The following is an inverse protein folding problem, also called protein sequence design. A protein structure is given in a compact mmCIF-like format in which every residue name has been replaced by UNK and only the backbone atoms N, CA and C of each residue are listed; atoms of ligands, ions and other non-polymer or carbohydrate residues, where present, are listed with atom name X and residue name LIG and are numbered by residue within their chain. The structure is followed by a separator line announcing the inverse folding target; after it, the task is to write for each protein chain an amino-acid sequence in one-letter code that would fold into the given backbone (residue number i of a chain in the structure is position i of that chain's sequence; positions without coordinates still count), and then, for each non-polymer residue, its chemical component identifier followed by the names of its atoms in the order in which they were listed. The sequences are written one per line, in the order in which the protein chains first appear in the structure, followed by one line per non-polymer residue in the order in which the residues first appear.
data_IF_965368867663
#
_entry.id   IF_965368867663
#
_cell.length_a   1.000
_cell.length_b   1.000
_cell.length_c   1.000
_cell.angle_alpha   90.00
_cell.angle_beta   90.00
_cell.angle_gamma   90.00
#
_symmetry.space_group_name_H-M   'P 1'
#
loop_
_entity.id
_entity.type
_entity.pdbx_description
1 polymer ?
#
# COMPACT_ATOMS: atom_id res chain seq x y z
N UNK A 1 -17.43 -0.79 34.13
CA UNK A 1 -17.17 -1.58 32.60
C UNK A 1 -16.08 -0.06 31.70
N UNK A 2 -15.27 -0.57 31.58
CA UNK A 2 -13.83 0.18 30.87
C UNK A 2 -14.40 -0.15 29.54
N UNK A 3 -15.14 0.50 28.70
CA UNK A 3 -15.26 -0.11 27.24
C UNK A 3 -13.87 -0.19 26.49
N UNK A 4 -13.43 -0.80 26.33
CA UNK A 4 -11.66 -1.47 25.59
C UNK A 4 -11.99 -0.63 24.17
N UNK A 5 -11.43 -0.30 23.40
CA UNK A 5 -11.37 0.27 22.74
C UNK A 5 -9.96 0.17 20.90
N UNK A 6 -10.39 -0.46 19.90
CA UNK A 6 -9.49 -0.91 19.43
C UNK A 6 -9.66 -0.36 18.17
N UNK A 7 -8.11 0.52 17.84
CA UNK A 7 -7.82 1.33 16.68
C UNK A 7 -7.83 0.67 15.20
N UNK A 8 -9.06 1.19 14.61
CA UNK A 8 -8.56 0.41 13.25
C UNK A 8 -8.58 1.50 11.67
N UNK A 9 -7.91 1.05 11.33
CA UNK A 9 -7.29 2.12 10.17
C UNK A 9 -7.86 2.09 8.63
N UNK A 10 -9.13 2.87 8.26
CA UNK A 10 -9.67 2.26 6.75
C UNK A 10 -8.70 3.50 5.91
N UNK A 11 -8.19 3.47 4.77
CA UNK A 11 -7.93 4.14 4.08
C UNK A 11 -9.03 4.40 2.61
N UNK A 12 -9.74 5.27 2.49
CA UNK A 12 -11.02 5.72 1.68
C UNK A 12 -10.50 6.46 0.63
N UNK A 13 -9.79 5.89 -0.52
CA UNK A 13 -9.15 6.33 -1.51
C UNK A 13 -10.56 7.44 -2.01
N UNK A 14 -11.09 8.62 -2.31
CA UNK A 14 -12.10 9.50 -2.88
C UNK A 14 -11.18 10.45 -3.27
N UNK A 15 -10.93 10.15 -4.74
CA UNK A 15 -10.24 11.14 -5.63
C UNK A 15 -11.10 12.21 -6.27
N UNK A 16 -11.31 13.52 -6.10
CA UNK A 16 -12.37 14.23 -6.85
C UNK A 16 -11.11 14.99 -7.09
N UNK A 17 -11.75 15.19 -8.47
CA UNK A 17 -10.80 16.08 -9.75
C UNK A 17 -11.52 17.49 -9.61
N UNK A 18 -10.79 19.00 -9.51
CA UNK A 18 -11.59 19.95 -9.94
C UNK A 18 -10.63 21.04 -10.35
N UNK A 19 -11.31 22.11 -11.17
CA UNK A 19 -10.49 22.65 -11.97
C UNK A 19 -11.58 24.14 -11.78
N UNK A 20 -11.40 24.70 -10.58
CA UNK A 20 -12.19 25.55 -9.81
C UNK A 20 -11.72 26.62 -10.74
N UNK A 21 -12.47 27.63 -11.36
CA UNK A 21 -12.10 28.99 -11.22
C UNK A 21 -11.51 30.03 -9.96
N UNK A 22 -10.93 31.02 -10.27
CA UNK A 22 -9.63 31.42 -11.40
C UNK A 22 -8.79 30.75 -11.89
N UNK A 23 -8.39 29.76 -11.10
CA UNK A 23 -6.97 28.90 -11.22
C UNK A 23 -7.24 27.88 -11.93
N UNK A 24 -6.10 27.56 -13.06
CA UNK A 24 -5.89 26.30 -13.84
C UNK A 24 -5.50 25.22 -13.19
N UNK A 25 -5.15 25.42 -12.24
CA UNK A 25 -4.28 24.29 -11.55
C UNK A 25 -5.72 22.76 -10.92
N UNK A 26 -5.04 21.79 -11.04
CA UNK A 26 -5.82 20.53 -10.99
C UNK A 26 -5.48 20.21 -9.78
N UNK A 27 -6.55 19.91 -8.42
CA UNK A 27 -6.40 19.87 -7.35
C UNK A 27 -6.94 18.20 -7.28
N UNK A 28 -5.81 17.47 -6.48
CA UNK A 28 -6.83 15.86 -5.80
C UNK A 28 -7.01 16.33 -4.27
N UNK A 29 -8.25 15.84 -3.85
CA UNK A 29 -8.48 15.55 -2.31
C UNK A 29 -8.49 13.87 -2.13
N UNK A 30 -7.63 13.42 -0.98
CA UNK A 30 -7.15 12.33 -0.56
C UNK A 30 -8.23 12.54 1.26
N UNK A 31 -9.34 11.24 1.21
CA UNK A 31 -9.60 11.21 2.38
C UNK A 31 -8.80 10.06 2.91
N UNK A 32 -9.08 10.04 4.17
CA UNK A 32 -8.41 9.07 5.48
C UNK A 32 -9.26 9.19 6.62
N UNK A 33 -10.06 8.21 7.40
CA UNK A 33 -10.31 8.47 8.75
C UNK A 33 -9.84 7.45 9.62
N UNK A 34 -9.75 7.75 10.48
CA UNK A 34 -9.87 6.32 11.77
C UNK A 34 -10.85 6.01 12.34
N UNK A 35 -10.74 4.89 12.70
CA UNK A 35 -12.25 4.45 13.55
C UNK A 35 -11.33 3.87 14.89
N UNK A 36 -12.76 3.39 15.83
CA UNK A 36 -12.38 2.99 17.11
C UNK A 36 -13.41 1.69 16.63
N UNK A 37 -13.14 0.60 16.47
CA UNK A 37 -13.76 -0.47 17.16
C UNK A 37 -14.06 -0.68 18.87
N UNK A 38 -15.58 -0.65 19.02
CA UNK A 38 -15.90 -0.83 20.64
C UNK A 38 -15.62 -2.83 20.06
N UNK A 39 -14.81 -3.22 21.31
CA UNK A 39 -14.98 -4.43 21.17
C UNK A 39 -15.88 -5.46 22.06
N UNK A 40 -16.62 -4.89 22.72
CA UNK A 40 -17.93 -5.44 23.98
C UNK A 40 -19.06 -5.04 22.55
N UNK A 41 -19.66 -4.05 22.15
CA UNK A 41 -20.86 -4.00 20.73
C UNK A 41 -20.43 -4.25 19.29
N UNK A 42 -19.15 -4.58 18.97
CA UNK A 42 -18.56 -4.44 17.28
C UNK A 42 -18.96 -3.73 17.05
N UNK A 43 -19.25 -2.34 17.47
CA UNK A 43 -19.64 -1.27 16.45
C UNK A 43 -18.25 -0.21 16.46
N UNK A 44 -18.28 0.03 15.07
CA UNK A 44 -16.93 0.70 14.52
C UNK A 44 -17.32 2.26 14.45
N UNK A 45 -16.86 3.25 14.62
CA UNK A 45 -16.99 4.17 15.42
C UNK A 45 -15.61 5.50 14.46
N UNK A 46 -16.10 6.39 13.34
CA UNK A 46 -14.97 6.96 13.15
C UNK A 46 -14.91 7.85 14.13
N UNK A 47 -13.58 8.73 14.19
CA UNK A 47 -13.03 9.64 15.34
C UNK A 47 -12.35 10.69 14.86
N UNK A 48 -11.92 10.59 13.49
CA UNK A 48 -11.02 11.29 13.03
C UNK A 48 -11.48 11.37 10.98
N UNK A 49 -11.15 12.61 10.66
CA UNK A 49 -11.13 12.69 9.61
C UNK A 49 -9.92 13.15 8.51
N UNK A 50 -9.48 12.89 7.53
CA UNK A 50 -7.74 13.71 7.89
C UNK A 50 -8.20 13.96 5.87
N UNK A 51 -8.26 15.22 5.25
CA UNK A 51 -7.99 15.52 3.74
C UNK A 51 -6.90 16.14 3.69
N UNK A 52 -6.43 14.93 2.82
CA UNK A 52 -5.54 15.30 1.99
C UNK A 52 -4.98 16.30 1.12
N UNK A 53 -4.76 17.32 0.93
CA UNK A 53 -5.17 18.07 -0.72
C UNK A 53 -3.71 18.13 -1.65
N UNK A 54 -3.54 17.93 -2.23
CA UNK A 54 -2.83 17.57 -3.50
C UNK A 54 -3.05 18.86 -4.88
N UNK A 55 -2.10 19.74 -4.78
CA UNK A 55 -2.37 21.12 -5.67
C UNK A 55 -1.35 20.91 -6.79
N UNK A 56 -1.65 20.43 -8.14
CA UNK A 56 -0.66 19.91 -9.19
C UNK A 56 -0.71 21.45 -9.78
N UNK A 57 0.61 21.81 -9.76
CA UNK A 57 1.40 23.16 -10.68
C UNK A 57 2.20 22.14 -12.11
N UNK A 58 2.34 23.12 -12.83
CA UNK A 58 3.60 22.55 -13.74
C UNK A 58 4.45 22.42 -13.72
N UNK A 59 4.92 22.57 -12.95
CA UNK A 59 6.08 22.22 -12.14
C UNK A 59 6.73 21.48 -10.66
N UNK A 60 5.31 20.83 -10.06
CA UNK A 60 5.29 20.09 -9.00
C UNK A 60 3.77 20.13 -8.40
N UNK A 61 4.09 19.38 -7.33
CA UNK A 61 3.39 19.28 -6.15
C UNK A 61 3.26 19.57 -4.77
N UNK A 62 2.09 20.85 -4.79
CA UNK A 62 1.69 21.17 -3.07
C UNK A 62 1.14 20.13 -2.18
N UNK A 63 1.54 19.88 -1.14
CA UNK A 63 0.17 18.93 -0.20
C UNK A 63 0.27 19.67 0.86
N UNK A 64 -1.09 19.67 1.17
CA UNK A 64 -2.00 20.22 2.80
C UNK A 64 -2.62 18.92 3.39
N UNK A 65 -2.08 18.85 4.70
CA UNK A 65 -3.26 18.05 5.36
C UNK A 65 -4.04 18.79 6.07
N UNK A 66 -5.16 18.52 6.07
CA UNK A 66 -6.29 19.12 7.26
C UNK A 66 -6.85 17.75 8.18
N UNK A 67 -6.84 18.19 9.45
CA UNK A 67 -8.02 17.41 10.21
C UNK A 67 -9.06 17.74 11.06
N UNK A 68 -10.10 16.66 11.07
CA UNK A 68 -11.35 17.10 11.32
C UNK A 68 -11.92 15.91 12.61
N UNK A 69 -12.76 16.34 13.56
CA UNK A 69 -13.38 15.20 13.90
C UNK A 69 -14.47 14.59 13.19
N UNK A 70 -14.66 13.12 13.11
CA UNK A 70 -15.54 12.35 12.43
C UNK A 70 -16.78 12.77 13.08
N UNK A 71 -17.47 14.08 12.51
CA UNK A 71 -19.07 14.17 12.39
C UNK A 71 -19.77 14.37 11.53
N UNK A 72 -18.86 14.11 10.18
CA UNK A 72 -19.62 13.53 8.74
C UNK A 72 -19.13 12.38 8.55
N UNK A 73 -20.49 11.99 7.83
CA UNK A 73 -20.12 10.70 7.32
C UNK A 73 -18.81 10.68 6.13
N UNK A 74 -17.91 9.69 6.76
CA UNK A 74 -17.04 9.60 5.32
C UNK A 74 -17.17 9.28 4.01
N UNK A 75 -18.34 8.84 3.75
CA UNK A 75 -18.99 8.75 2.60
C UNK A 75 -20.03 9.91 1.97
N UNK A 76 -20.52 10.47 2.56
CA UNK A 76 -20.46 12.11 2.02
C UNK A 76 -19.80 13.44 2.28
N UNK A 77 -19.36 13.75 1.47
CA UNK A 77 -18.43 14.83 1.30
C UNK A 77 -18.37 15.60 0.09
N UNK A 78 -18.91 16.26 -0.02
CA UNK A 78 -18.57 17.84 -0.76
C UNK A 78 -17.43 18.43 -1.00
N UNK A 79 -16.80 17.65 -1.83
CA UNK A 79 -15.36 18.17 -2.70
C UNK A 79 -14.78 19.55 -2.42
N UNK A 80 -16.06 20.24 -3.00
CA UNK A 80 -16.24 22.07 -3.21
C UNK A 80 -16.39 23.05 -2.02
N UNK A 81 -16.94 22.65 -0.78
CA UNK A 81 -16.74 22.63 0.57
C UNK A 81 -15.34 22.78 1.29
N UNK A 82 -15.11 20.97 1.13
CA UNK A 82 -13.50 21.14 1.30
C UNK A 82 -12.48 21.92 1.08
N UNK A 83 -12.72 22.22 -0.58
CA UNK A 83 -11.60 23.16 -1.18
C UNK A 83 -11.49 24.23 -0.19
N UNK A 84 -13.06 25.15 -0.61
CA UNK A 84 -13.21 26.10 0.36
C UNK A 84 -12.81 26.48 1.66
N UNK A 85 -12.65 25.34 2.57
CA UNK A 85 -12.37 25.24 3.86
C UNK A 85 -10.73 25.75 4.17
N UNK A 86 -10.27 24.65 3.41
CA UNK A 86 -8.86 24.76 2.74
C UNK A 86 -8.42 25.81 2.42
N UNK A 87 -8.47 26.29 1.86
CA UNK A 87 -8.45 27.76 1.16
C UNK A 87 -8.76 28.57 2.06
N UNK A 88 -9.42 28.81 2.88
CA UNK A 88 -10.24 30.02 3.36
C UNK A 88 -9.55 30.13 4.58
N UNK A 89 -9.12 28.84 5.56
CA UNK A 89 -8.58 28.18 6.59
C UNK A 89 -9.64 28.58 8.01
N UNK A 90 -9.60 27.76 8.64
CA UNK A 90 -10.36 27.62 9.56
C UNK A 90 -10.52 29.16 10.44
N UNK A 91 -11.78 29.90 10.55
CA UNK A 91 -11.43 31.22 11.22
C UNK A 91 -11.25 30.97 12.33
N UNK A 92 -11.42 30.08 13.44
CA UNK A 92 -10.93 29.90 14.76
C UNK A 92 -10.02 29.18 15.15
N UNK A 93 -8.88 29.84 15.23
CA UNK A 93 -7.70 30.32 15.82
C UNK A 93 -7.02 29.04 16.37
N UNK A 94 -6.61 27.55 15.65
CA UNK A 94 -6.15 26.13 16.02
C UNK A 94 -4.28 26.38 15.18
N UNK A 95 -3.71 25.79 15.84
CA UNK A 95 -2.03 25.44 15.21
C UNK A 95 -2.78 24.74 13.75
N UNK A 96 -1.54 24.85 12.50
CA UNK A 96 -1.74 23.90 11.46
C UNK A 96 -1.34 22.73 12.21
N UNK A 97 -2.11 21.83 11.44
CA UNK A 97 -2.05 20.09 11.74
C UNK A 97 -3.16 19.55 12.92
N UNK A 98 -3.18 20.57 14.08
CA UNK A 98 -4.54 20.34 15.06
C UNK A 98 -6.16 19.81 14.30
N UNK A 99 -6.55 18.87 14.83
CA UNK A 99 -8.41 18.92 14.54
C UNK A 99 -8.84 19.70 14.38
N UNK A 100 -9.67 20.16 13.96
CA UNK A 100 -10.36 21.61 13.34
C UNK A 100 -9.94 22.45 13.56
N UNK A 101 -8.34 22.31 13.13
CA UNK A 101 -7.56 23.52 12.83
C UNK A 101 -7.31 24.09 11.27
N UNK A 102 -6.30 25.40 10.95
CA UNK A 102 -6.14 25.83 9.71
C UNK A 102 -4.91 23.96 9.21
N UNK A 103 -5.29 24.30 8.04
CA UNK A 103 -4.03 22.97 6.44
C UNK A 103 -2.91 23.35 7.31
N UNK A 104 -2.09 22.46 7.28
CA UNK A 104 -0.80 22.07 7.69
C UNK A 104 -0.34 22.51 6.07
N UNK A 105 0.60 22.94 5.82
CA UNK A 105 1.53 22.59 4.25
C UNK A 105 2.32 21.64 4.63
N UNK A 106 2.57 20.05 3.62
CA UNK A 106 4.01 19.54 4.53
C UNK A 106 4.89 19.56 3.83
N UNK A 107 6.34 19.86 4.31
CA UNK A 107 7.30 20.52 3.54
C UNK A 107 7.69 18.88 2.77
N UNK A 108 8.12 19.23 1.65
CA UNK A 108 8.39 17.95 0.68
C UNK A 108 9.53 17.18 0.96
N UNK A 109 10.15 18.05 1.21
CA UNK A 109 11.67 17.17 1.87
C UNK A 109 11.50 16.73 3.23
N UNK A 110 10.36 16.54 3.94
CA UNK A 110 10.25 16.08 4.96
C UNK A 110 9.19 14.80 5.11
N UNK A 111 8.66 14.60 3.45
CA UNK A 111 7.84 13.54 3.50
C UNK A 111 8.29 12.72 2.45
N UNK A 112 8.94 13.00 1.12
CA UNK A 112 9.02 12.54 0.23
C UNK A 112 10.69 12.12 -0.17
N UNK A 113 10.95 10.59 -0.63
CA UNK A 113 11.95 10.40 -1.02
C UNK A 113 12.88 11.71 -1.97
N UNK A 114 14.13 11.72 -1.48
CA UNK A 114 15.03 12.44 -3.13
C UNK A 114 15.19 11.33 -4.05
N UNK A 115 14.90 12.23 -5.19
CA UNK A 115 15.12 11.79 -6.59
C UNK A 115 16.44 11.68 -6.65
N UNK A 116 17.51 10.50 -7.47
CA UNK A 116 18.68 10.42 -7.22
C UNK A 116 18.68 10.37 -8.93
N UNK A 117 19.74 11.06 -9.47
CA UNK A 117 20.16 10.68 -10.95
C UNK A 117 20.39 9.30 -11.21
N UNK A 118 20.94 8.57 -10.37
CA UNK A 118 20.72 7.09 -11.20
C UNK A 118 19.51 6.00 -10.81
N UNK A 119 18.02 7.08 -10.07
CA UNK A 119 16.76 6.46 -10.63
C UNK A 119 16.32 6.46 -11.67
N UNK A 120 15.25 5.76 -11.74
CA UNK A 120 14.00 5.65 -13.10
C UNK A 120 13.15 6.69 -12.86
N UNK A 121 13.62 8.11 -13.69
CA UNK A 121 12.33 8.69 -13.89
C UNK A 121 11.08 8.09 -14.74
N UNK A 122 9.64 7.76 -14.17
CA UNK A 122 8.53 7.47 -15.05
C UNK A 122 8.30 8.27 -16.00
N UNK A 123 8.44 7.47 -17.22
CA UNK A 123 7.78 8.18 -18.54
C UNK A 123 6.58 8.42 -18.88
N UNK A 124 6.04 9.21 -19.23
CA UNK A 124 4.45 9.74 -19.48
C UNK A 124 3.96 9.31 -20.61
N UNK A 125 4.50 8.88 -21.55
CA UNK A 125 4.58 8.56 -22.89
C UNK A 125 3.49 7.09 -22.39
N UNK A 126 4.10 6.55 -21.55
CA UNK A 126 3.88 5.03 -21.63
C UNK A 126 2.48 5.36 -20.30
N UNK A 127 2.15 6.21 -20.19
CA UNK A 127 0.84 5.94 -19.31
C UNK A 127 -0.27 5.37 -19.69
N UNK A 128 -0.85 4.29 -18.69
CA UNK A 128 -1.97 3.60 -19.05
C UNK A 128 -3.04 3.43 -17.53
N UNK A 129 -4.57 2.81 -18.15
CA UNK A 129 -4.89 2.82 -17.11
C UNK A 129 -4.65 1.45 -16.01
N UNK A 130 -3.55 0.64 -17.01
CA UNK A 130 -3.12 -0.64 -16.30
C UNK A 130 -2.23 0.01 -15.22
N UNK A 131 -1.69 1.02 -15.08
CA UNK A 131 -0.92 1.70 -13.91
C UNK A 131 -1.28 1.99 -12.56
N UNK A 132 -0.89 2.12 -11.81
CA UNK A 132 -1.22 2.60 -10.45
C UNK A 132 -0.08 3.62 -9.71
N UNK A 133 -0.06 4.52 -9.13
CA UNK A 133 0.95 5.37 -8.64
C UNK A 133 0.73 5.34 -7.07
N UNK A 134 1.67 4.51 -6.86
CA UNK A 134 1.55 4.22 -4.84
C UNK A 134 2.38 5.03 -4.04
N UNK A 135 1.67 6.24 -4.42
CA UNK A 135 1.87 7.24 -2.77
C UNK A 135 2.18 6.87 -1.29
N UNK A 136 3.34 7.84 -0.88
CA UNK A 136 3.14 7.79 0.46
C UNK A 136 2.04 8.06 1.56
N UNK A 137 1.73 6.98 2.54
CA UNK A 137 0.46 7.40 3.71
C UNK A 137 1.06 8.58 4.19
N UNK A 138 -0.11 9.47 4.40
CA UNK A 138 0.48 10.96 4.59
C UNK A 138 -0.39 11.00 5.96
N UNK A 139 -1.11 10.42 6.05
CA UNK A 139 -2.06 10.28 7.42
C UNK A 139 -1.27 10.72 8.76
N UNK A 140 -0.17 10.60 8.78
CA UNK A 140 0.30 10.63 10.32
C UNK A 140 1.45 11.25 10.29
N UNK A 141 1.33 13.06 8.84
CA UNK A 141 2.20 14.00 8.22
C UNK A 141 2.46 14.74 9.38
N UNK A 142 1.41 15.30 10.09
CA UNK A 142 0.82 16.17 10.95
C UNK A 142 2.35 16.14 12.58
N UNK A 143 2.14 14.70 12.85
CA UNK A 143 3.29 14.39 13.80
C UNK A 143 5.00 14.42 13.44
N UNK A 144 5.68 15.37 13.87
CA UNK A 144 7.20 15.23 12.94
C UNK A 144 7.80 13.75 13.08
N UNK A 145 7.55 13.51 14.74
CA UNK A 145 8.04 12.24 14.70
C UNK A 145 7.95 11.19 13.62
N UNK A 146 6.40 10.92 13.46
CA UNK A 146 5.81 9.75 12.83
C UNK A 146 6.22 10.20 11.15
N UNK A 147 6.52 11.45 10.70
CA UNK A 147 6.86 11.46 9.35
C UNK A 147 7.89 11.64 9.44
N UNK A 148 9.12 11.61 9.76
CA UNK A 148 10.24 10.97 9.79
C UNK A 148 10.59 9.67 9.57
N UNK A 149 9.72 8.62 10.68
CA UNK A 149 9.31 7.70 10.39
C UNK A 149 9.20 6.81 9.38
N UNK A 150 7.89 7.50 8.77
CA UNK A 150 7.00 6.99 7.35
C UNK A 150 8.45 7.43 6.39
N UNK A 151 8.67 9.47 5.98
CA UNK A 151 9.60 9.28 5.23
C UNK A 151 10.91 7.94 4.90
N UNK A 152 11.51 7.79 6.40
CA UNK A 152 12.67 6.52 6.38
C UNK A 152 11.76 4.80 5.24
N UNK A 153 10.58 4.74 5.87
CA UNK A 153 9.94 3.10 5.15
C UNK A 153 9.84 3.81 3.56
N UNK A 154 9.62 5.16 3.30
CA UNK A 154 9.57 5.37 1.81
C UNK A 154 10.85 5.46 1.19
N UNK A 155 11.92 6.14 1.97
CA UNK A 155 13.09 5.79 0.88
C UNK A 155 14.00 4.76 1.39
N UNK A 156 13.25 3.42 1.89
CA UNK A 156 13.71 2.43 1.88
C UNK A 156 13.33 1.31 0.67
N UNK A 157 11.50 1.85 0.69
CA UNK A 157 10.81 1.06 -0.65
C UNK A 157 11.42 1.75 -1.70
N UNK A 158 11.37 3.17 -2.24
CA UNK A 158 12.23 3.68 -3.22
C UNK A 158 13.42 3.07 -3.24
N UNK A 159 14.34 3.07 -2.72
CA UNK A 159 15.78 2.30 -2.62
C UNK A 159 15.59 0.47 -3.06
N UNK A 160 14.68 0.20 -2.61
CA UNK A 160 14.90 -1.45 -2.74
C UNK A 160 14.03 -1.44 -4.22
N UNK A 161 13.13 -0.47 -4.89
CA UNK A 161 12.65 -0.97 -6.12
C UNK A 161 13.65 -0.51 -7.41
N UNK A 162 14.33 0.69 -7.31
CA UNK A 162 15.44 1.13 -7.82
C UNK A 162 16.80 0.18 -8.10
N UNK A 163 17.44 0.10 -7.01
CA UNK A 163 18.62 -0.91 -6.93
C UNK A 163 18.33 -2.45 -6.79
N UNK A 164 16.98 -2.86 -6.55
CA UNK A 164 17.03 -4.51 -6.19
C UNK A 164 15.39 -4.84 -7.26
N UNK A 165 14.60 -4.31 -7.21
CA UNK A 165 13.17 -5.19 -7.61
C UNK A 165 13.19 -4.82 -9.19
N UNK A 166 13.81 -3.66 -9.92
CA UNK A 166 13.79 -3.59 -11.64
C UNK A 166 15.15 -3.89 -12.04
N UNK A 167 15.43 -4.86 -11.69
CA UNK A 167 16.75 -5.68 -12.05
C UNK A 167 16.29 -7.40 -11.76
N UNK A 168 15.14 -7.60 -10.95
CA UNK A 168 15.14 -8.80 -10.34
C UNK A 168 13.59 -9.37 -10.32
N UNK A 169 13.19 -8.68 -11.94
CA UNK A 169 11.68 -9.09 -11.94
C UNK A 169 10.96 -11.02 -11.88
N UNK A 170 10.00 -10.82 -11.69
CA UNK A 170 9.15 -11.89 -11.34
C UNK A 170 7.87 -11.63 -11.51
N UNK A 171 7.45 -13.04 -12.27
CA UNK A 171 5.29 -12.75 -12.89
C UNK A 171 5.22 -12.63 -11.54
N UNK A 172 5.25 -13.53 -10.13
CA UNK A 172 4.54 -12.73 -9.16
C UNK A 172 5.05 -11.55 -8.01
N UNK A 173 5.76 -10.99 -8.48
CA UNK A 173 5.68 -9.86 -7.72
C UNK A 173 5.69 -8.66 -8.99
N UNK A 174 4.97 -7.86 -8.25
CA UNK A 174 4.92 -6.06 -8.89
C UNK A 174 5.60 -5.60 -10.02
N UNK A 175 4.99 -5.39 -11.31
CA UNK A 175 6.36 -4.47 -11.87
C UNK A 175 5.91 -3.36 -11.33
N UNK A 176 7.68 -2.61 -11.70
CA UNK A 176 7.60 -1.65 -11.16
C UNK A 176 8.07 -0.71 -12.57
N UNK A 177 7.62 0.55 -12.76
CA UNK A 177 7.46 1.57 -13.82
C UNK A 177 8.42 2.44 -13.78
N UNK A 178 8.82 3.25 -12.55
CA UNK A 178 9.70 4.17 -12.28
C UNK A 178 9.07 5.03 -11.56
N UNK A 179 10.11 6.28 -10.93
CA UNK A 179 9.34 7.23 -10.27
C UNK A 179 8.53 8.35 -10.30
N UNK A 180 7.51 8.44 -10.03
CA UNK A 180 6.89 9.81 -10.27
C UNK A 180 7.78 11.25 -9.52
N UNK A 181 8.29 11.92 -10.27
CA UNK A 181 9.18 13.25 -9.84
C UNK A 181 8.23 14.53 -10.02
N UNK A 182 8.30 14.62 -8.68
CA UNK A 182 8.19 16.23 -8.85
C UNK A 182 8.83 16.90 -7.86
N UNK A 183 9.55 18.54 -8.00
CA UNK A 183 10.95 19.26 -8.12
C UNK A 183 11.75 18.46 -7.08
N UNK A 184 12.36 17.46 -7.56
CA UNK A 184 13.30 16.11 -7.21
C UNK A 184 12.78 15.62 -5.88
N UNK A 185 11.83 15.03 -6.03
CA UNK A 185 11.35 14.06 -5.04
C UNK A 185 10.79 13.12 -5.84
N UNK A 186 10.45 11.93 -5.54
CA UNK A 186 9.87 10.83 -5.70
C UNK A 186 8.43 11.38 -4.66
N UNK A 187 7.44 11.15 -5.55
CA UNK A 187 6.36 11.41 -5.43
C UNK A 187 5.14 10.00 -5.05
N UNK A 188 5.40 9.42 -5.91
CA UNK A 188 4.92 8.36 -6.11
C UNK A 188 5.67 6.89 -6.75
N UNK A 189 5.74 6.27 -6.76
CA UNK A 189 6.22 4.71 -7.25
C UNK A 189 5.39 3.84 -8.62
N UNK A 190 5.69 4.31 -9.69
CA UNK A 190 4.80 3.63 -10.54
C UNK A 190 4.48 1.82 -10.47
N UNK A 191 3.05 1.50 -10.15
CA UNK A 191 3.48 0.13 -10.29
C UNK A 191 2.28 -0.15 -11.27
N UNK A 192 2.25 -2.03 -11.91
CA UNK A 192 1.16 -2.35 -12.50
C UNK A 192 -0.15 -2.14 -11.61
N UNK A 193 -1.00 -2.36 -11.92
CA UNK A 193 -2.61 -2.09 -11.43
C UNK A 193 -2.88 -3.66 -11.19
N UNK A 194 -3.77 -3.97 -10.27
CA UNK A 194 -4.24 -5.01 -10.15
C UNK A 194 -5.79 -4.72 -9.41
N UNK A 195 -6.63 -5.54 -9.96
CA UNK A 195 -8.15 -5.41 -9.69
C UNK A 195 -8.41 -5.55 -8.01
N UNK A 196 -7.89 -6.14 -7.43
CA UNK A 196 -8.34 -6.91 -6.34
C UNK A 196 -7.52 -7.52 -5.51
N UNK A 197 -7.40 -7.02 -4.27
CA UNK A 197 -6.55 -8.23 -3.06
C UNK A 197 -7.37 -9.55 -2.87
N UNK A 198 -6.09 -10.11 -2.86
CA UNK A 198 -6.76 -11.93 -2.08
C UNK A 198 -7.83 -11.14 -1.25
N UNK A 199 -7.73 -10.54 -0.35
CA UNK A 199 -8.43 -10.70 0.51
C UNK A 199 -10.06 -10.34 0.49
N UNK A 200 -10.40 -9.40 -1.10
CA UNK A 200 -11.35 -9.03 -1.01
C UNK A 200 -11.89 -9.94 -1.78
N UNK A 201 -11.10 -10.74 -2.71
CA UNK A 201 -11.35 -11.87 -3.51
C UNK A 201 -12.12 -13.03 -3.11
N UNK A 202 -11.75 -13.24 -1.18
CA UNK A 202 -12.20 -14.31 -0.25
C UNK A 202 -13.67 -13.64 -0.18
N UNK A 203 -14.17 -12.47 -0.53
CA UNK A 203 -15.61 -12.25 0.02
C UNK A 203 -16.38 -12.66 -1.64
N UNK A 204 -15.72 -12.91 -2.84
CA UNK A 204 -16.83 -13.11 -3.52
C UNK A 204 -16.65 -15.22 -3.53
N UNK A 205 -17.47 -15.94 -2.93
CA UNK A 205 -17.03 -17.41 -2.94
C UNK A 205 -17.95 -18.23 -3.76
N UNK A 206 -18.65 -17.77 -4.34
CA UNK A 206 -19.57 -17.95 -5.80
C UNK A 206 -18.22 -19.05 -6.78
N UNK A 207 -16.85 -17.88 -6.84
CA UNK A 207 -16.57 -18.16 -7.98
C UNK A 207 -15.75 -18.85 -7.24
N UNK A 208 -15.25 -20.49 -7.89
CA UNK A 208 -14.15 -21.12 -7.34
C UNK A 208 -12.90 -20.54 -7.06
N UNK A 209 -11.87 -20.68 -6.46
CA UNK A 209 -10.47 -20.54 -6.57
C UNK A 209 -9.42 -21.69 -6.21
N UNK A 210 -8.54 -21.73 -7.39
CA UNK A 210 -7.56 -22.37 -7.29
C UNK A 210 -6.87 -22.34 -6.16
N UNK A 211 -6.64 -23.13 -4.66
CA UNK A 211 -5.71 -22.25 -4.03
C UNK A 211 -4.28 -22.96 -3.79
N UNK A 212 -4.17 -24.17 -4.51
CA UNK A 212 -2.89 -24.53 -4.54
C UNK A 212 -2.20 -23.37 -6.13
N UNK A 213 -2.99 -23.37 -7.00
CA UNK A 213 -2.32 -22.59 -7.79
C UNK A 213 -1.56 -21.29 -7.22
N UNK A 214 -2.69 -20.57 -6.18
CA UNK A 214 -2.35 -19.22 -5.50
C UNK A 214 -1.12 -19.09 -4.70
N UNK A 215 -1.22 -20.29 -3.86
CA UNK A 215 -0.06 -20.61 -2.48
C UNK A 215 1.01 -20.66 -3.88
N UNK A 216 1.30 -21.46 -5.01
CA UNK A 216 2.60 -21.99 -6.15
C UNK A 216 3.22 -20.46 -5.86
N UNK A 217 1.81 -19.64 -6.47
CA UNK A 217 2.55 -18.41 -7.34
C UNK A 217 2.71 -17.71 -6.30
N UNK A 218 2.53 -18.04 -4.80
CA UNK A 218 2.89 -16.57 -3.85
C UNK A 218 4.19 -17.47 -3.48
N UNK A 219 4.99 -18.71 -3.20
CA UNK A 219 5.58 -19.55 -2.99
C UNK A 219 7.04 -18.98 -3.79
N UNK A 220 6.50 -19.43 -4.98
CA UNK A 220 7.80 -18.65 -6.31
C UNK A 220 8.48 -17.37 -6.11
N UNK A 221 7.30 -16.22 -5.89
CA UNK A 221 7.65 -15.07 -5.87
C UNK A 221 8.62 -15.19 -4.40
N UNK A 222 8.62 -15.69 -3.37
CA UNK A 222 8.90 -15.99 -1.85
C UNK A 222 10.31 -16.82 -1.94
N UNK A 223 10.72 -17.46 -2.64
CA UNK A 223 12.09 -18.26 -3.30
C UNK A 223 12.60 -17.53 -4.03
N UNK A 224 12.03 -16.69 -5.08
CA UNK A 224 12.44 -15.92 -6.00
C UNK A 224 13.42 -14.48 -4.98
N UNK A 225 13.23 -14.12 -3.94
CA UNK A 225 13.28 -12.96 -3.56
C UNK A 225 14.42 -13.90 -2.35
N UNK A 226 13.97 -14.88 -1.69
CA UNK A 226 15.14 -16.00 -0.92
C UNK A 226 16.54 -16.02 -1.29
N UNK A 227 16.28 -16.44 -2.76
CA UNK A 227 17.40 -17.03 -3.03
C UNK A 227 17.80 -16.38 -4.18
N UNK A 228 16.85 -15.55 -5.60
CA UNK A 228 17.44 -15.35 -6.71
C UNK A 228 17.65 -14.04 -6.74
N UNK A 229 17.50 -13.06 -5.98
CA UNK A 229 17.60 -11.49 -5.69
C UNK A 229 19.29 -11.55 -5.94
N UNK A 230 19.57 -10.32 -6.58
CA UNK A 230 21.11 -9.92 -6.73
C UNK A 230 21.38 -8.37 -6.92
N UNK A 231 21.99 -7.92 -6.20
CA UNK A 231 22.35 -6.23 -6.15
C UNK A 231 23.64 -6.32 -7.01
N UNK A 232 23.66 -4.88 -8.04
CA UNK A 232 24.94 -4.55 -8.28
C UNK A 232 25.75 -3.69 -7.60
N UNK A 233 27.51 -3.85 -7.63
CA UNK A 233 27.93 -2.84 -7.51
C UNK A 233 27.86 -1.46 -8.78
N UNK A 234 29.33 -0.71 -8.38
CA UNK A 234 29.25 0.59 -9.15
C UNK A 234 29.90 0.64 -10.78
N UNK A 235 30.42 -0.70 -10.57
CA UNK A 235 31.24 -1.21 -11.82
C UNK A 235 30.13 -2.10 -12.52
N UNK A 236 29.33 -2.57 -12.05
CA UNK A 236 28.22 -3.59 -12.41
C UNK A 236 28.32 -4.89 -11.89
N UNK A 237 29.25 -5.39 -11.22
CA UNK A 237 29.03 -6.75 -10.91
C UNK A 237 27.89 -7.10 -9.97
N UNK A 238 27.41 -8.35 -10.11
CA UNK A 238 26.38 -9.33 -9.18
C UNK A 238 26.80 -9.91 -8.22
N UNK A 239 25.94 -9.06 -6.97
CA UNK A 239 26.22 -10.66 -5.70
C UNK A 239 24.93 -10.36 -5.50
N UNK A 240 24.57 -11.87 -5.08
CA UNK A 240 23.27 -12.60 -4.64
C UNK A 240 23.44 -12.06 -3.15
N UNK A 241 21.77 -11.31 -2.95
CA UNK A 241 21.23 -11.36 -1.85
C UNK A 241 20.10 -12.00 -1.16
N UNK A 242 20.15 -12.30 -0.09
CA UNK A 242 18.39 -12.80 0.02
C UNK A 242 17.82 -11.70 0.74
N UNK A 243 16.66 -11.35 0.61
CA UNK A 243 15.36 -10.30 0.85
C UNK A 243 14.47 -10.95 1.35
N UNK A 244 13.72 -11.05 2.49
CA UNK A 244 12.26 -11.21 3.17
C UNK A 244 11.68 -10.19 2.78
N UNK A 245 9.93 -10.49 2.83
CA UNK A 245 9.12 -9.57 2.44
C UNK A 245 8.67 -9.23 3.97
N UNK A 246 8.72 -9.92 4.90
CA UNK A 246 8.25 -9.72 6.28
C UNK A 246 7.12 -9.53 6.59
N UNK A 247 6.26 -9.22 5.47
CA UNK A 247 4.76 -8.87 5.69
C UNK A 247 3.78 -9.84 5.02
N UNK A 248 4.06 -10.98 4.78
CA UNK A 248 3.16 -11.85 3.96
C UNK A 248 1.65 -12.02 4.73
N UNK A 249 0.39 -11.60 3.74
CA UNK A 249 -0.24 -11.45 3.97
C UNK A 249 -2.18 -11.15 2.86
N UNK A 250 -2.78 -11.85 3.11
CA UNK A 250 -3.87 -11.77 2.16
C UNK A 250 -4.06 -10.08 1.54
N UNK A 251 -3.99 -9.00 2.37
CA UNK A 251 -4.30 -7.71 1.72
C UNK A 251 -3.04 -7.46 0.84
N UNK A 252 -1.87 -7.97 0.96
CA UNK A 252 -0.78 -7.64 0.35
C UNK A 252 -0.20 -8.96 -0.99
N UNK A 253 -1.45 -9.43 -0.75
CA UNK A 253 -1.37 -10.50 -2.23
C UNK A 253 -2.48 -9.81 -3.11
N UNK A 254 -2.56 -9.15 -4.68
CA UNK A 254 -2.91 -9.55 -5.45
C UNK A 254 -3.40 -10.02 -6.42
N UNK A 255 -5.14 -10.41 -6.75
CA UNK A 255 -5.44 -11.81 -7.61
C UNK A 255 -5.63 -11.03 -9.17
N UNK A 256 -4.69 -11.16 -10.29
CA UNK A 256 -4.99 -10.86 -11.82
C UNK A 256 -5.66 -12.11 -12.56
N UNK A 257 -6.43 -11.59 -13.64
CA UNK A 257 -6.90 -12.92 -14.46
C UNK A 257 -5.61 -12.79 -15.59
N UNK A 258 -5.55 -14.18 -15.98
CA UNK A 258 -4.83 -14.28 -17.31
C UNK A 258 -5.49 -15.03 -17.94
N UNK A 259 -6.39 -14.72 -19.10
CA UNK A 259 -7.86 -15.54 -19.32
C UNK A 259 -8.40 -15.78 -18.15
N UNK A 260 -8.66 -17.53 -18.58
CA UNK A 260 -9.80 -17.96 -17.59
C UNK A 260 -8.97 -18.34 -15.92
N UNK A 261 -7.99 -17.72 -15.58
CA UNK A 261 -6.76 -18.08 -14.80
C UNK A 261 -6.94 -17.24 -13.69
N UNK A 262 -6.46 -17.34 -12.35
CA UNK A 262 -6.53 -16.50 -11.31
C UNK A 262 -5.16 -16.83 -10.86
N UNK A 263 -4.14 -14.89 -11.22
CA UNK A 263 -2.65 -15.52 -10.68
C UNK A 263 -2.68 -14.18 -9.75
N UNK A 264 -1.68 -15.07 -8.57
CA UNK A 264 -1.35 -14.47 -7.51
C UNK A 264 -0.25 -13.43 -7.79
N UNK A 265 0.02 -11.98 -7.13
CA UNK A 265 0.87 -11.15 -7.49
C UNK A 265 1.23 -10.77 -6.26
N UNK A 266 2.67 -10.93 -5.43
CA UNK A 266 3.15 -10.04 -4.31
C UNK A 266 3.12 -8.89 -4.13
N UNK A 267 2.87 -7.80 -3.74
CA UNK A 267 2.79 -6.75 -3.48
C UNK A 267 3.12 -5.86 -2.04
N UNK A 268 3.25 -4.49 -1.58
CA UNK A 268 3.41 -3.91 -0.45
C UNK A 268 4.73 -4.08 0.01
N UNK A 269 6.01 -4.12 -0.71
CA UNK A 269 7.34 -3.70 0.12
C UNK A 269 8.02 -3.14 1.15
N UNK A 270 7.30 -2.46 1.43
CA UNK A 270 8.05 -1.15 2.53
C UNK A 270 8.46 -2.08 3.59
N UNK A 271 7.88 -2.81 3.91
CA UNK A 271 8.91 -3.41 5.02
C UNK A 271 10.10 -4.34 4.79
N UNK A 272 10.27 -4.66 3.25
CA UNK A 272 10.92 -5.80 2.63
C UNK A 272 12.33 -4.94 2.96
N UNK A 273 13.36 -6.60 3.53
CA UNK A 273 14.43 -6.32 3.95
C UNK A 273 15.36 -7.09 3.84
N UNK A 274 16.84 -6.80 3.50
CA UNK A 274 17.72 -7.93 3.44
C UNK A 274 17.79 -8.98 4.43
N UNK A 275 17.82 -10.29 4.36
CA UNK A 275 17.76 -11.51 5.62
C UNK A 275 18.81 -10.88 6.38
N UNK A 276 18.44 -11.11 7.65
CA UNK A 276 19.62 -10.43 8.96
C UNK A 276 19.80 -9.04 9.40
N UNK A 277 18.97 -8.07 8.54
CA UNK A 277 18.62 -6.69 8.70
C UNK A 277 17.53 -6.63 9.85
N UNK A 278 17.79 -5.50 10.54
CA UNK A 278 16.81 -5.65 11.45
C UNK A 278 14.96 -4.94 10.91
N UNK A 279 14.28 -5.36 11.51
CA UNK A 279 12.30 -5.28 11.16
C UNK A 279 12.31 -3.56 11.36
N UNK A 280 12.04 -3.59 10.52
CA UNK A 280 11.54 -1.88 10.16
C UNK A 280 9.96 -1.59 10.97
N UNK A 281 9.22 -1.92 9.84
CA UNK A 281 7.44 -1.40 10.14
C UNK A 281 6.48 -2.14 10.37
N UNK A 282 6.62 -3.95 10.02
CA UNK A 282 5.74 -5.28 10.35
C UNK A 282 6.97 -5.84 11.34
N UNK A 283 6.17 -6.25 12.42
CA UNK A 283 6.54 -7.06 13.56
C UNK A 283 5.66 -8.17 13.60
N UNK A 284 4.14 -8.22 13.02
CA UNK A 284 3.29 -9.27 13.23
C UNK A 284 3.57 -10.53 13.02
N UNK A 285 4.34 -10.84 12.34
CA UNK A 285 4.69 -12.36 11.97
C UNK A 285 6.39 -12.92 13.00
N UNK A 286 6.67 -11.82 13.90
CA UNK A 286 7.74 -12.41 14.25
C UNK A 286 7.49 -11.22 15.28
N UNK A 287 6.98 -10.75 16.66
CA UNK A 287 6.56 -9.94 17.42
C UNK A 287 7.74 -9.31 18.40
N UNK A 288 8.58 -10.86 18.51
CA UNK A 288 10.13 -11.08 19.36
C UNK A 288 11.11 -10.93 18.61
N UNK A 289 10.81 -11.19 17.64
CA UNK A 289 12.11 -10.94 16.45
C UNK A 289 12.69 -10.03 15.84
N UNK A 290 13.77 -9.30 15.90
CA UNK A 290 14.92 -8.48 15.88
C UNK A 290 14.89 -8.01 14.70
N UNK A 291 15.01 -9.08 13.74
CA UNK A 291 15.83 -8.88 12.30
C UNK A 291 14.99 -10.25 11.80
N UNK A 292 15.02 -9.22 9.99
CA UNK A 292 14.24 -9.90 8.83
C UNK A 292 14.87 -11.63 8.57
N UNK A 293 13.99 -12.75 8.25
CA UNK A 293 14.47 -14.02 8.10
C UNK A 293 13.43 -14.59 7.22
N UNK A 294 13.57 -15.73 6.34
CA UNK A 294 12.97 -16.28 5.06
C UNK A 294 11.91 -16.78 5.93
N UNK A 295 11.59 -17.65 7.35
CA UNK A 295 10.67 -18.30 8.09
C UNK A 295 9.44 -17.15 8.56
N UNK A 296 9.31 -15.73 8.61
CA UNK A 296 8.97 -15.02 8.95
C UNK A 296 7.35 -14.43 7.49
N UNK A 297 7.91 -15.01 6.18
CA UNK A 297 7.61 -15.07 5.23
C UNK A 297 7.08 -16.19 5.04
N UNK A 298 7.41 -17.30 5.41
CA UNK A 298 6.73 -18.73 5.11
C UNK A 298 5.54 -18.70 6.44
N UNK A 299 5.42 -18.30 7.59
CA UNK A 299 4.39 -17.82 8.19
C UNK A 299 3.34 -17.59 8.10
N UNK A 300 3.47 -16.20 7.79
CA UNK A 300 2.94 -15.30 6.92
C UNK A 300 2.25 -16.22 5.24
N UNK A 301 2.74 -16.71 4.64
CA UNK A 301 1.94 -17.55 3.60
C UNK A 301 1.51 -19.14 4.12
N UNK A 302 1.69 -19.74 5.49
CA UNK A 302 0.87 -20.48 5.94
C UNK A 302 -0.34 -20.26 6.77
N UNK A 303 -0.65 -18.87 7.31
CA UNK A 303 -1.37 -18.26 7.52
C UNK A 303 -2.53 -18.17 6.58
N UNK A 304 -2.01 -17.27 5.36
CA UNK A 304 -2.80 -17.63 3.94
C UNK A 304 -3.35 -18.69 3.69
N UNK A 305 -2.61 -19.53 3.24
CA UNK A 305 -3.63 -21.11 2.67
C UNK A 305 -4.49 -21.30 4.04
N UNK A 306 -4.11 -21.38 5.21
CA UNK A 306 -4.92 -21.24 6.18
C UNK A 306 -6.26 -21.12 6.01
N UNK A 307 -6.44 -19.57 6.03
CA UNK A 307 -7.47 -19.14 5.54
C UNK A 307 -8.26 -19.15 3.95
N UNK A 308 -7.48 -19.39 2.96
CA UNK A 308 -8.28 -19.65 2.11
C UNK A 308 -8.34 -21.05 1.85
N UNK A 309 -7.77 -21.89 2.34
CA UNK A 309 -8.80 -23.49 2.75
C UNK A 309 -10.28 -23.22 3.68
N UNK A 310 -10.26 -22.35 4.25
CA UNK A 310 -11.38 -22.35 5.47
C UNK A 310 -12.63 -21.57 4.62
N UNK A 311 -12.10 -20.72 4.06
CA UNK A 311 -12.62 -20.07 2.65
C UNK A 311 -13.30 -20.56 1.61
N UNK A 312 -12.89 -21.35 0.91
CA UNK A 312 -12.70 -22.58 -0.05
C UNK A 312 -12.62 -24.19 0.04
N UNK A 313 -13.37 -24.03 0.79
CA UNK A 313 -13.07 -26.17 1.52
C UNK A 313 -12.75 -27.05 0.15
N UNK A 314 -13.99 -26.40 -0.77
CA UNK A 314 -13.68 -27.86 -1.99
C UNK A 314 -12.59 -27.59 -3.12
N UNK A 315 -11.77 -26.44 -2.78
CA UNK A 315 -10.88 -26.34 -3.81
C UNK A 315 -9.13 -27.15 -4.32
N UNK A 316 -9.63 -28.19 -4.32
CA UNK A 316 -8.10 -29.00 -4.51
C UNK A 316 -9.05 -30.76 -4.47
N UNK A 317 -10.15 -30.92 -4.45
CA UNK A 317 -10.55 -32.50 -5.24
C UNK A 317 -10.81 -33.11 -6.04
N UNK A 318 -9.99 -33.10 -7.01
CA UNK A 318 -9.79 -33.75 -8.27
C UNK A 318 -11.45 -34.26 -8.18
N UNK A 319 -12.33 -34.72 -8.84
CA UNK A 319 -13.69 -35.78 -8.94
C UNK A 319 -13.06 -36.35 -9.14
N UNK A 320 -13.18 -37.59 -7.75
CA UNK A 320 -13.02 -38.95 -8.38
C UNK A 320 -14.06 -39.61 -9.13
N UNK A 321 -13.72 -39.85 -10.66
CA UNK A 321 -14.43 -39.85 -11.49
C UNK A 321 -15.85 -41.03 -11.33
N UNK A 322 -16.60 -41.58 -12.03
CA UNK A 322 -18.09 -41.80 -11.21
C UNK A 322 -17.75 -43.34 -11.30
N UNK A 323 -17.58 -44.15 -10.15
CA UNK A 323 -17.42 -45.54 -10.09
C UNK A 323 -18.04 -46.52 -10.95
N UNK A 324 -17.36 -47.22 -11.67
CA UNK A 324 -17.94 -48.12 -12.47
C UNK A 324 -18.86 -49.25 -11.41
N UNK A 325 -20.03 -48.97 -11.50
CA UNK A 325 -21.15 -50.11 -10.82
C UNK A 325 -20.44 -52.02 -11.97
N UNK A 326 -20.00 -52.47 -10.99
CA UNK A 326 -20.06 -53.81 -11.96
C UNK A 326 -21.65 -54.44 -11.55
N UNK A 327 -21.96 -54.84 -12.79
CA UNK A 327 -22.82 -55.63 -12.68
C UNK A 327 -22.14 -57.36 -13.21
#
# INVERSE_FOLDING_TARGET
METRFVTLWEQLLIAAHSRLPPLPTLHTVVITARFELDEETRECRCTELYYILISHHPRGETHYLQRSKGKVDPWQHDVLEILTTLREGSVGGRQPGAVDGRPLLLPPAEVFSAFRSDFTEFDWEHLTPKLYAKRPKLLHSADPIERKKRKSFADLEVLLYETVLRHNEHPNIVKYHGCVVANGRVTALKLYRHSKTLYQRCSDTAKPLDVDSIISHVRTALQHLHTNMYVRDDVGNKSQVSYCHTDVNAHNIMVTEDGDREVAVLIAFDSCAQAGQPLGKSMRLDPVGKTSHAGIDWRGLEEVETELRKVFPCAGRTPSGPGVQAI
#
